data_IF_259592653634
#
_entry.id   IF_259592653634
#
_cell.length_a   1.000
_cell.length_b   1.000
_cell.length_c   1.000
_cell.angle_alpha   90.00
_cell.angle_beta   90.00
_cell.angle_gamma   90.00
#
_symmetry.space_group_name_H-M   'P 1'
#
loop_
_entity.id
_entity.type
_entity.pdbx_description
1 polymer ?
#
# COMPACT_ATOMS: atom_id res chain seq x y z
N UNK A 1 9.66 13.67 -10.65
CA UNK A 1 9.35 12.19 -10.49
C UNK A 1 8.64 11.91 -8.96
N UNK A 2 7.71 11.63 -8.82
CA UNK A 2 6.98 11.30 -7.31
C UNK A 2 7.57 9.76 -6.98
N UNK A 3 7.85 9.91 -5.69
CA UNK A 3 7.60 8.52 -4.57
C UNK A 3 7.15 7.48 -4.38
N UNK A 4 6.64 6.32 -4.90
CA UNK A 4 6.12 5.53 -4.56
C UNK A 4 6.86 4.51 -3.58
N UNK A 5 6.60 4.31 -2.48
CA UNK A 5 7.00 3.09 -1.52
C UNK A 5 6.84 2.03 -0.81
N UNK A 6 6.92 0.69 -2.11
CA UNK A 6 6.92 -0.68 -1.67
C UNK A 6 6.81 -1.45 -0.42
N UNK A 7 5.84 -1.19 0.48
CA UNK A 7 5.85 -2.24 1.40
C UNK A 7 5.43 -3.94 1.07
N UNK A 8 6.65 -4.68 1.72
CA UNK A 8 5.98 -5.97 1.27
C UNK A 8 6.68 -6.55 1.59
N UNK A 9 6.65 -8.61 2.13
CA UNK A 9 7.34 -9.44 2.92
C UNK A 9 9.08 -9.41 1.62
N UNK A 10 10.09 -9.11 2.31
CA UNK A 10 11.19 -9.23 1.19
C UNK A 10 11.64 -10.32 1.40
N UNK A 11 11.86 -11.07 2.73
CA UNK A 11 12.34 -12.63 3.11
C UNK A 11 13.62 -12.69 2.34
N UNK A 12 14.42 -13.63 2.64
CA UNK A 12 15.64 -14.01 1.73
C UNK A 12 16.36 -13.93 0.50
N UNK A 13 17.39 -13.37 -0.24
CA UNK A 13 16.98 -13.31 -1.84
C UNK A 13 16.97 -15.21 -2.00
N UNK A 14 16.28 -15.46 -3.12
CA UNK A 14 15.82 -16.58 -3.79
C UNK A 14 14.70 -17.44 -2.64
N UNK A 15 14.28 -16.89 -2.02
CA UNK A 15 13.18 -17.35 -1.07
C UNK A 15 12.01 -17.10 -1.79
N UNK A 16 10.69 -17.41 -1.93
CA UNK A 16 9.04 -17.84 -2.17
C UNK A 16 8.87 -16.11 -1.76
N UNK A 17 8.82 -15.03 -0.77
CA UNK A 17 8.68 -14.25 -0.37
C UNK A 17 8.95 -13.13 -1.25
N UNK A 18 10.72 -13.15 -1.32
CA UNK A 18 11.33 -12.33 -2.29
C UNK A 18 11.15 -12.42 -4.09
N UNK A 19 10.17 -13.83 -4.29
CA UNK A 19 10.13 -14.18 -5.69
C UNK A 19 8.80 -13.78 -6.25
N UNK A 20 8.13 -13.66 -5.23
CA UNK A 20 6.02 -12.99 -5.06
C UNK A 20 6.36 -10.94 -4.81
N UNK A 21 7.44 -10.79 -4.60
CA UNK A 21 7.76 -9.06 -4.44
C UNK A 21 8.25 -8.79 -5.20
N UNK A 22 9.16 -9.42 -5.91
CA UNK A 22 9.80 -9.18 -7.63
C UNK A 22 9.12 -9.40 -8.82
N UNK A 23 8.25 -10.25 -8.56
CA UNK A 23 7.48 -10.32 -9.71
C UNK A 23 6.08 -9.08 -9.56
N UNK A 24 6.08 -9.14 -8.22
CA UNK A 24 4.74 -7.70 -8.21
C UNK A 24 4.94 -6.33 -8.31
N UNK A 25 6.46 -6.08 -7.80
CA UNK A 25 6.89 -4.68 -7.92
C UNK A 25 7.06 -4.84 -9.84
N UNK A 26 7.75 -5.84 -10.64
CA UNK A 26 7.93 -5.29 -11.76
C UNK A 26 7.01 -5.72 -12.56
N UNK A 27 5.83 -6.44 -12.65
CA UNK A 27 4.38 -6.87 -13.35
C UNK A 27 3.52 -5.57 -12.63
N UNK A 28 3.12 -5.98 -11.40
CA UNK A 28 1.48 -5.14 -11.24
C UNK A 28 2.18 -3.86 -10.92
N UNK A 29 3.30 -3.17 -10.55
CA UNK A 29 3.14 -1.72 -10.15
C UNK A 29 3.92 -1.12 -10.75
N UNK A 30 5.16 -1.66 -10.94
CA UNK A 30 6.01 -0.66 -12.09
C UNK A 30 5.26 0.32 -13.07
N UNK A 31 4.54 -0.77 -13.93
CA UNK A 31 4.75 -0.43 -15.53
C UNK A 31 3.77 0.79 -15.03
N UNK A 32 2.08 0.26 -14.36
CA UNK A 32 1.40 1.79 -14.41
C UNK A 32 2.08 2.76 -13.49
N UNK A 33 2.64 2.70 -12.42
CA UNK A 33 3.20 3.95 -11.70
C UNK A 33 4.33 4.47 -12.41
N UNK A 34 5.65 4.37 -13.53
CA UNK A 34 5.84 4.66 -13.97
C UNK A 34 5.26 5.69 -15.12
N UNK A 35 4.30 5.10 -15.82
CA UNK A 35 3.03 5.54 -17.16
C UNK A 35 2.60 6.75 -16.01
N UNK A 36 2.52 6.93 -14.68
CA UNK A 36 1.83 8.14 -13.57
C UNK A 36 3.00 8.99 -13.24
N UNK A 37 4.07 8.80 -13.25
CA UNK A 37 5.17 10.03 -13.26
C UNK A 37 5.74 9.62 -11.52
N UNK A 38 5.37 7.94 -11.35
CA UNK A 38 5.98 7.47 -10.24
C UNK A 38 7.21 6.31 -9.98
N UNK A 39 8.26 6.44 -9.44
CA UNK A 39 9.35 5.82 -9.18
C UNK A 39 8.74 4.61 -8.05
N UNK A 40 9.27 4.10 -7.89
CA UNK A 40 8.37 2.16 -7.55
C UNK A 40 10.11 2.36 -6.63
N UNK A 41 10.24 2.35 -5.42
CA UNK A 41 11.15 1.79 -4.56
C UNK A 41 10.81 0.75 -3.19
N UNK A 42 11.42 -0.01 -2.88
CA UNK A 42 11.58 -0.96 -1.77
C UNK A 42 12.40 -0.69 -0.83
N UNK A 43 12.59 -1.33 0.23
CA UNK A 43 13.56 -1.50 1.30
C UNK A 43 14.22 -2.39 0.61
N UNK A 44 15.52 -2.02 1.04
CA UNK A 44 16.87 -3.45 0.83
C UNK A 44 16.79 -3.75 1.79
N UNK A 45 16.88 -5.53 1.04
CA UNK A 45 16.43 -7.01 1.63
C UNK A 45 18.26 -6.97 2.69
N UNK A 46 19.30 -6.28 2.21
CA UNK A 46 20.78 -6.52 2.89
C UNK A 46 20.57 -6.10 4.25
N UNK A 47 19.56 -5.31 4.34
CA UNK A 47 20.02 -4.80 5.72
C UNK A 47 18.47 -5.66 6.64
N UNK A 48 19.68 -6.31 8.03
CA UNK A 48 19.21 -7.27 8.61
C UNK A 48 17.66 -6.94 9.57
N UNK A 49 16.97 -7.67 9.37
CA UNK A 49 15.44 -7.41 9.84
C UNK A 49 15.20 -7.30 11.40
N UNK A 50 16.36 -6.96 12.21
CA UNK A 50 16.10 -7.22 13.44
C UNK A 50 15.81 -6.35 14.09
N UNK A 51 16.09 -4.76 13.44
CA UNK A 51 15.50 -3.50 14.06
C UNK A 51 14.56 -2.35 13.14
N UNK A 52 13.65 -1.82 13.70
CA UNK A 52 13.01 -0.86 13.12
C UNK A 52 13.81 0.29 12.19
N UNK A 53 14.28 0.21 10.96
CA UNK A 53 15.85 0.85 10.75
C UNK A 53 14.74 2.51 10.26
N UNK A 54 15.47 3.16 10.69
CA UNK A 54 15.48 5.05 10.99
C UNK A 54 14.77 5.18 9.08
N UNK A 55 15.44 4.40 8.60
CA UNK A 55 15.43 4.56 6.39
C UNK A 55 14.20 4.46 6.27
N UNK A 56 13.46 3.12 6.94
CA UNK A 56 12.40 2.64 6.22
C UNK A 56 11.50 3.50 7.16
N UNK A 57 11.29 3.78 8.19
CA UNK A 57 10.64 4.78 9.13
C UNK A 57 10.20 6.38 8.09
N UNK A 58 11.58 6.64 7.87
CA UNK A 58 11.86 7.91 6.90
C UNK A 58 10.98 8.20 5.17
N UNK A 59 10.99 6.50 4.86
CA UNK A 59 10.53 6.49 3.83
C UNK A 59 9.05 6.75 3.97
N UNK A 60 8.46 5.99 4.78
CA UNK A 60 7.05 6.08 5.26
C UNK A 60 6.34 7.08 5.38
N UNK A 61 7.28 8.03 5.77
CA UNK A 61 6.93 9.57 6.30
C UNK A 61 6.87 10.35 4.86
N UNK A 62 7.99 9.87 4.42
CA UNK A 62 8.23 11.22 2.95
C UNK A 62 7.92 10.70 1.59
N UNK A 63 7.82 9.58 1.46
CA UNK A 63 7.15 9.14 0.29
C UNK A 63 5.59 9.60 -0.44
N UNK A 64 5.46 9.72 -1.64
CA UNK A 64 4.49 10.50 -2.34
C UNK A 64 3.05 9.73 -1.88
N UNK A 65 3.35 8.27 -2.18
CA UNK A 65 2.42 7.39 -2.14
C UNK A 65 2.98 6.16 -1.27
N UNK A 66 1.96 4.82 -0.63
CA UNK A 66 3.17 3.75 0.03
C UNK A 66 1.53 2.45 -0.56
N UNK A 67 2.52 1.69 -1.01
CA UNK A 67 1.73 0.82 -1.42
C UNK A 67 2.07 -0.62 -0.36
N UNK A 68 1.23 -1.23 0.17
CA UNK A 68 1.54 -2.24 0.91
C UNK A 68 0.84 -3.73 0.67
N UNK A 69 1.77 -4.48 0.60
CA UNK A 69 1.28 -6.26 0.02
C UNK A 69 1.03 -6.86 1.83
N UNK A 70 -0.06 -6.87 2.09
CA UNK A 70 -0.76 -7.27 3.50
C UNK A 70 -0.76 -8.88 3.41
N UNK A 71 -0.24 -9.72 2.02
CA UNK A 71 -0.35 -11.26 2.06
C UNK A 71 0.32 -11.64 2.66
N UNK A 72 -0.16 -12.62 3.46
CA UNK A 72 0.33 -13.66 5.01
C UNK A 72 0.92 -12.71 6.33
N UNK A 73 -0.25 -11.86 5.93
CA UNK A 73 0.05 -11.30 7.18
C UNK A 73 0.78 -10.69 8.33
N UNK A 74 2.28 -10.58 7.37
CA UNK A 74 3.50 -10.23 7.92
C UNK A 74 3.53 -9.24 8.78
N UNK A 75 4.10 -9.36 10.50
CA UNK A 75 4.25 -8.53 11.08
C UNK A 75 4.56 -7.14 11.18
N UNK A 76 5.61 -6.85 10.26
CA UNK A 76 6.81 -5.99 9.70
C UNK A 76 6.29 -4.95 8.88
N UNK A 77 5.48 -5.66 8.04
CA UNK A 77 4.43 -5.09 6.63
C UNK A 77 3.28 -4.71 7.49
N UNK A 78 2.63 -4.83 8.55
CA UNK A 78 1.74 -4.47 9.11
C UNK A 78 1.71 -3.74 10.02
N UNK A 79 3.12 -3.62 10.31
CA UNK A 79 3.32 -2.51 11.52
C UNK A 79 3.87 -1.13 10.46
N UNK A 80 4.52 -1.11 9.55
CA UNK A 80 4.72 0.03 8.71
C UNK A 80 3.38 0.85 8.19
N UNK A 81 2.94 -0.53 7.78
CA UNK A 81 1.24 0.03 6.78
C UNK A 81 0.68 1.24 8.28
N UNK A 82 0.44 0.11 9.14
CA UNK A 82 0.23 1.02 10.66
C UNK A 82 0.50 2.38 10.44
N UNK A 83 1.64 2.25 10.58
CA UNK A 83 2.56 3.71 10.54
C UNK A 83 1.98 5.14 9.76
N UNK A 84 2.36 4.69 8.42
CA UNK A 84 1.58 5.96 7.40
C UNK A 84 0.02 5.44 7.86
N UNK A 85 -0.76 4.77 7.70
CA UNK A 85 -1.65 5.35 8.04
C UNK A 85 -1.83 6.33 9.24
N UNK A 86 -1.16 6.10 10.59
CA UNK A 86 -1.10 6.97 11.36
C UNK A 86 -1.20 8.56 10.82
N UNK A 87 0.03 8.45 10.16
CA UNK A 87 0.33 9.91 9.68
C UNK A 87 -0.30 11.03 8.34
N UNK A 88 -1.98 9.75 7.64
CA UNK A 88 -2.62 10.34 7.19
C UNK A 88 -2.29 10.76 5.87
N UNK A 89 -1.52 10.05 5.24
CA UNK A 89 -0.73 10.08 4.19
C UNK A 89 -0.93 9.24 3.31
N UNK A 90 -1.27 9.64 1.52
CA UNK A 90 -2.11 8.50 0.66
C UNK A 90 -0.88 7.38 0.53
N UNK A 91 -2.07 6.21 0.53
CA UNK A 91 -1.39 4.50 0.80
C UNK A 91 -2.67 3.64 0.04
N UNK A 92 -2.25 3.19 -0.64
CA UNK A 92 -2.90 1.67 -1.32
C UNK A 92 -2.40 -0.13 -1.06
N UNK A 93 -3.85 -0.40 -0.02
CA UNK A 93 -3.07 -1.92 0.22
C UNK A 93 -3.64 -2.84 -0.96
N UNK A 94 -2.80 -4.24 -1.23
CA UNK A 94 -2.76 -4.86 -2.32
C UNK A 94 -2.53 -5.92 -1.27
N UNK A 95 -3.40 -7.71 -1.79
CA UNK A 95 -3.08 -8.58 -1.17
C UNK A 95 -3.40 -9.98 -2.14
N UNK A 96 -2.94 -10.57 -1.77
CA UNK A 96 -3.42 -12.23 -2.89
C UNK A 96 -4.77 -12.78 -2.48
N UNK A 97 -5.35 -12.88 -0.97
CA UNK A 97 -6.52 -13.64 -1.03
C UNK A 97 -7.54 -12.59 -0.05
N UNK A 98 -8.49 -12.52 -0.47
CA UNK A 98 -9.54 -11.65 0.05
C UNK A 98 -9.93 -12.60 1.44
N UNK A 99 -9.71 -13.66 1.78
CA UNK A 99 -9.97 -14.16 3.07
C UNK A 99 -8.86 -14.21 4.42
N UNK A 100 -7.63 -13.55 3.81
CA UNK A 100 -6.20 -13.34 4.40
C UNK A 100 -6.27 -12.24 5.26
N UNK A 101 -7.67 -10.89 5.03
CA UNK A 101 -7.08 -10.08 5.28
C UNK A 101 -7.91 -9.70 6.81
N UNK A 102 -6.61 -8.91 7.60
CA UNK A 102 -7.24 -8.75 8.85
C UNK A 102 -8.35 -8.18 8.98
N UNK A 103 -8.74 -8.11 10.19
CA UNK A 103 -10.16 -7.35 10.36
C UNK A 103 -10.34 -6.33 10.65
N UNK A 104 -8.81 -5.01 10.71
CA UNK A 104 -8.92 -4.29 11.35
C UNK A 104 -9.39 -3.37 9.88
N UNK A 105 -8.42 -3.82 8.62
CA UNK A 105 -8.16 -3.90 7.33
C UNK A 105 -8.87 -4.09 6.30
N UNK A 106 -9.43 -5.32 6.88
CA UNK A 106 -11.24 -5.17 6.07
C UNK A 106 -11.60 -4.79 5.43
N UNK A 107 -12.15 -3.49 6.21
CA UNK A 107 -13.36 -2.45 5.39
C UNK A 107 -12.44 -1.49 4.64
N UNK A 108 -11.16 -1.06 4.72
CA UNK A 108 -10.04 -0.70 3.75
C UNK A 108 -10.20 -1.61 2.17
N UNK A 109 -10.64 -0.46 1.22
CA UNK A 109 -10.74 -0.72 -0.47
C UNK A 109 -9.04 -1.54 -0.69
N UNK A 110 -8.88 -2.54 -0.83
CA UNK A 110 -7.85 -3.69 -1.20
C UNK A 110 -7.91 -4.29 -2.52
N UNK A 111 -6.86 -3.95 -3.32
CA UNK A 111 -6.54 -4.54 -5.01
C UNK A 111 -5.66 -5.78 -4.78
N UNK A 112 -6.35 -6.62 -5.55
CA UNK A 112 -6.01 -7.84 -5.26
C UNK A 112 -5.32 -8.43 -6.83
N UNK A 113 -4.34 -8.94 -6.27
CA UNK A 113 -3.48 -9.86 -7.36
C UNK A 113 -3.20 -11.40 -7.79
N UNK A 114 -2.95 -11.52 -8.20
CA UNK A 114 -3.01 -13.69 -8.70
C UNK A 114 -1.39 -13.71 -8.99
N UNK A 115 -0.81 -14.45 -8.69
CA UNK A 115 0.85 -15.22 -9.30
C UNK A 115 0.18 -16.42 -10.28
N UNK A 116 -0.80 -17.28 -10.09
CA UNK A 116 -0.84 -18.59 -10.75
C UNK A 116 -1.80 -18.19 -12.26
N UNK A 117 -2.50 -17.18 -11.91
CA UNK A 117 -3.31 -16.96 -13.16
C UNK A 117 -3.28 -15.36 -12.81
N UNK A 118 -2.16 -14.22 -13.60
CA UNK A 118 -2.12 -13.22 -13.41
C UNK A 118 -3.06 -12.39 -13.86
N UNK A 119 -4.06 -11.75 -13.20
CA UNK A 119 -4.73 -10.71 -13.65
C UNK A 119 -4.50 -9.19 -14.08
N UNK A 120 -3.31 -9.18 -14.77
CA UNK A 120 -2.81 -7.95 -14.82
C UNK A 120 -3.48 -6.76 -15.63
N UNK A 121 -3.81 -6.91 -16.76
CA UNK A 121 -5.30 -5.69 -17.25
C UNK A 121 -5.69 -5.34 -15.97
N UNK A 122 -6.76 -5.97 -16.05
CA UNK A 122 -7.68 -5.47 -14.58
C UNK A 122 -7.00 -4.76 -13.36
N UNK A 123 -6.00 -5.49 -12.70
CA UNK A 123 -5.02 -4.82 -11.81
C UNK A 123 -4.58 -3.37 -11.91
N UNK A 124 -4.27 -3.61 -13.48
CA UNK A 124 -3.08 -2.13 -13.58
C UNK A 124 -4.39 -1.17 -14.28
N UNK A 125 -5.53 -1.32 -14.53
CA UNK A 125 -6.24 -0.45 -14.77
C UNK A 125 -6.88 0.07 -13.40
N UNK A 126 -7.26 -0.65 -12.15
CA UNK A 126 -7.64 -0.77 -10.66
C UNK A 126 -6.65 0.62 -10.24
N UNK A 127 -5.64 0.03 -10.31
CA UNK A 127 -4.21 0.68 -9.67
C UNK A 127 -4.28 1.52 -10.15
N UNK A 128 -4.27 2.34 -11.59
CA UNK A 128 -4.60 3.62 -12.44
C UNK A 128 -5.55 4.42 -11.91
N UNK A 129 -6.45 4.06 -12.01
CA UNK A 129 -7.73 4.63 -11.02
C UNK A 129 -7.58 5.37 -10.20
N UNK A 130 -7.02 3.58 -8.93
CA UNK A 130 -7.01 4.72 -7.18
C UNK A 130 -6.19 5.29 -7.43
N UNK A 131 -4.59 5.63 -8.22
CA UNK A 131 -4.03 6.66 -7.90
C UNK A 131 -4.22 7.51 -8.10
N UNK A 132 -5.11 7.94 -9.72
CA UNK A 132 -6.08 9.01 -10.00
C UNK A 132 -6.67 9.36 -8.86
N UNK A 133 -7.57 8.71 -8.19
CA UNK A 133 -8.72 9.39 -7.39
C UNK A 133 -7.73 9.86 -5.72
N UNK A 134 -6.80 8.78 -5.64
CA UNK A 134 -5.96 9.45 -4.62
C UNK A 134 -5.57 10.98 -4.41
N UNK A 135 -4.50 11.10 -5.79
CA UNK A 135 -3.70 11.95 -6.03
C UNK A 135 -5.14 13.38 -6.18
N UNK A 136 -6.14 13.38 -6.70
CA UNK A 136 -7.10 14.21 -6.90
C UNK A 136 -7.75 14.40 -5.57
N UNK A 137 -8.16 13.55 -4.64
CA UNK A 137 -9.13 13.58 -3.72
C UNK A 137 -8.35 12.87 -2.34
N UNK A 138 -7.05 12.99 -2.00
CA UNK A 138 -6.48 12.66 -0.71
C UNK A 138 -7.22 12.98 0.51
N UNK A 139 -8.79 13.54 0.62
CA UNK A 139 -9.85 13.72 1.42
C UNK A 139 -10.79 12.73 2.23
N UNK A 140 -10.80 11.57 1.52
CA UNK A 140 -11.86 10.84 1.91
C UNK A 140 -11.45 9.96 3.36
N UNK A 141 -10.38 11.00 4.17
CA UNK A 141 -10.62 10.91 5.47
C UNK A 141 -11.32 12.14 5.83
N UNK A 142 -10.95 13.39 5.23
CA UNK A 142 -11.51 14.79 5.50
C UNK A 142 -12.98 14.79 5.08
N UNK A 143 -13.40 13.66 4.32
CA UNK A 143 -15.08 13.58 4.09
C UNK A 143 -15.67 12.44 4.72
N UNK A 144 -15.33 11.61 5.44
CA UNK A 144 -15.11 11.08 6.27
C UNK A 144 -15.37 12.25 7.88
N UNK A 145 -14.44 12.56 8.38
CA UNK A 145 -14.80 13.79 9.36
C UNK A 145 -15.95 14.58 9.10
N UNK A 146 -15.99 15.08 7.69
CA UNK A 146 -17.01 16.28 7.22
C UNK A 146 -18.20 15.36 7.84
N UNK A 147 -18.54 14.51 6.99
CA UNK A 147 -19.81 13.77 7.44
C UNK A 147 -19.80 13.05 9.43
N UNK A 148 -18.86 12.76 9.50
CA UNK A 148 -19.04 12.81 10.91
C UNK A 148 -19.54 14.00 11.95
N UNK A 149 -18.85 15.29 11.60
CA UNK A 149 -19.12 16.58 11.90
C UNK A 149 -20.28 17.46 11.60
N UNK A 150 -20.55 17.06 10.31
CA UNK A 150 -21.86 16.85 9.66
C UNK A 150 -23.36 16.44 10.41
N UNK A 151 -22.87 15.24 10.52
CA UNK A 151 -24.27 14.55 11.37
C UNK A 151 -24.01 15.03 13.26
N UNK A 152 -22.76 15.40 13.40
CA UNK A 152 -22.93 15.74 14.86
C UNK A 152 -23.44 17.38 14.79
N UNK A 153 -23.38 18.28 14.16
CA UNK A 153 -24.47 19.23 13.54
C UNK A 153 -25.63 18.88 13.80
N UNK A 154 -26.50 18.18 13.22
CA UNK A 154 -27.47 17.84 13.04
C UNK A 154 -28.25 17.54 13.90
N UNK A 155 -27.52 16.41 15.11
CA UNK A 155 -27.94 15.80 16.35
C UNK A 155 -28.19 16.62 17.77
N UNK A 156 -27.36 17.93 17.37
CA UNK A 156 -27.76 19.29 18.71
C UNK A 156 -28.70 20.39 18.09
N UNK A 157 -29.77 19.81 17.24
CA UNK A 157 -30.94 20.59 17.15
C UNK A 157 -31.86 19.68 17.60
#
# INVERSE_FOLDING_TARGET
>A
MKKCFFVTPIGLEGSQERKVSDFVMSVYLSPTLEKLDYKVERADSSKTVERIDTSILEQLKTADLVIADVSGNNPNVMFELGYRIALNKPFIIIAQDVNELPFDISSIRTLFYETIAPNILQFNADLEKTVKNISNNFSITNESKNKIESKADTSQT
#
